data_IF_665398853762
#
_entry.id   IF_665398853762
#
_cell.length_a   1.000
_cell.length_b   1.000
_cell.length_c   1.000
_cell.angle_alpha   90.00
_cell.angle_beta   90.00
_cell.angle_gamma   90.00
#
_symmetry.space_group_name_H-M   'P 1'
#
loop_
_entity.id
_entity.type
_entity.pdbx_description
1 polymer ?
#
# COMPACT_ATOMS: atom_id res chain seq x y z
N UNK A 1 0.27 -14.96 -34.61
CA UNK A 1 -0.47 -14.53 -33.51
C UNK A 1 -2.06 -15.23 -33.37
N UNK A 2 -1.91 -16.38 -32.71
CA UNK A 2 -2.85 -16.98 -32.09
C UNK A 2 -3.12 -16.84 -31.05
N UNK A 3 -3.96 -16.42 -30.20
CA UNK A 3 -4.33 -16.35 -28.75
C UNK A 3 -4.47 -17.27 -27.77
N UNK A 4 -3.58 -17.13 -26.38
CA UNK A 4 -3.30 -18.65 -25.67
C UNK A 4 -4.87 -18.42 -24.82
N UNK A 5 -5.64 -18.86 -25.80
CA UNK A 5 -7.47 -19.12 -24.99
C UNK A 5 -7.61 -20.23 -24.24
N UNK A 6 -6.42 -20.73 -23.60
CA UNK A 6 -6.64 -22.42 -23.19
C UNK A 6 -5.41 -22.89 -22.06
N UNK A 7 -5.14 -21.41 -21.27
CA UNK A 7 -4.32 -21.11 -20.08
C UNK A 7 -5.80 -20.98 -19.09
N UNK A 8 -5.92 -21.59 -18.12
CA UNK A 8 -7.06 -21.25 -17.45
C UNK A 8 -5.97 -20.63 -16.74
N UNK A 9 -6.78 -19.40 -16.11
CA UNK A 9 -5.56 -18.51 -14.80
C UNK A 9 -6.75 -19.00 -13.81
N UNK A 10 -5.87 -18.51 -12.92
CA UNK A 10 -6.56 -18.90 -11.34
C UNK A 10 -7.76 -18.67 -11.11
N UNK A 11 -8.33 -19.09 -10.85
CA UNK A 11 -9.85 -19.53 -11.62
C UNK A 11 -10.74 -18.01 -11.28
N UNK A 12 -11.03 -17.31 -12.21
CA UNK A 12 -12.42 -16.47 -12.60
C UNK A 12 -13.06 -16.64 -13.39
N UNK A 13 -13.71 -17.54 -13.89
CA UNK A 13 -15.09 -17.30 -14.66
C UNK A 13 -16.08 -18.22 -14.28
N UNK A 14 -17.37 -17.92 -13.35
CA UNK A 14 -18.49 -18.44 -13.53
C UNK A 14 -19.28 -19.24 -14.40
N UNK A 15 -20.77 -19.70 -14.31
CA UNK A 15 -21.72 -19.83 -13.86
C UNK A 15 -22.65 -20.29 -12.93
N UNK A 16 -23.35 -20.03 -11.94
CA UNK A 16 -24.48 -19.96 -11.62
C UNK A 16 -25.37 -20.53 -10.42
N UNK A 17 -26.20 -19.83 -10.13
CA UNK A 17 -27.30 -19.30 -9.10
C UNK A 17 -27.14 -20.75 -7.92
N UNK A 18 -27.14 -20.07 -6.23
CA UNK A 18 -27.95 -19.63 -5.43
C UNK A 18 -27.99 -19.09 -4.15
N UNK A 19 -29.05 -18.62 -3.65
CA UNK A 19 -28.86 -17.51 -2.52
C UNK A 19 -29.30 -18.22 -1.06
N UNK A 20 -28.76 -17.86 0.14
CA UNK A 20 -29.63 -17.83 1.63
C UNK A 20 -28.90 -17.67 2.76
N UNK A 21 -29.39 -16.82 3.62
CA UNK A 21 -28.82 -16.56 4.71
C UNK A 21 -29.18 -17.17 5.58
N UNK A 22 -28.13 -16.59 7.33
CA UNK A 22 -28.91 -16.66 8.33
C UNK A 22 -27.60 -16.93 8.87
N UNK A 23 -27.23 -15.78 10.36
CA UNK A 23 -28.38 -15.55 11.43
C UNK A 23 -27.40 -15.01 12.92
N UNK A 24 -26.84 -14.06 13.15
CA UNK A 24 -25.81 -13.95 13.70
C UNK A 24 -26.16 -14.17 15.64
N UNK A 25 -25.61 -14.42 16.61
CA UNK A 25 -25.86 -14.34 18.10
C UNK A 25 -24.74 -13.86 19.03
N UNK A 26 -24.14 -12.98 19.03
CA UNK A 26 -23.38 -12.46 20.47
C UNK A 26 -22.18 -13.38 20.57
N UNK A 27 -21.48 -12.43 21.28
CA UNK A 27 -20.33 -12.41 22.91
C UNK A 27 -19.42 -11.22 22.69
N UNK A 28 -19.69 -10.62 23.78
CA UNK A 28 -18.91 -9.48 24.33
C UNK A 28 -17.86 -9.36 24.50
N UNK A 29 -17.03 -8.65 24.96
CA UNK A 29 -15.53 -7.92 25.65
C UNK A 29 -14.07 -8.20 25.69
N UNK A 30 -13.92 -7.52 25.03
CA UNK A 30 -12.35 -6.89 25.54
C UNK A 30 -10.77 -7.95 25.08
N UNK A 31 -9.86 -6.93 24.61
CA UNK A 31 -9.19 -6.08 24.98
C UNK A 31 -8.44 -5.44 24.28
N UNK A 32 -8.39 -3.89 23.79
CA UNK A 32 -7.58 -3.30 23.02
C UNK A 32 -6.35 -2.82 23.11
N UNK A 33 -5.35 -2.87 21.89
CA UNK A 33 -4.87 -1.35 22.00
C UNK A 33 -5.44 -0.52 20.65
N UNK A 34 -7.15 -0.71 20.79
CA UNK A 34 -7.46 0.97 20.03
C UNK A 34 -7.87 2.11 20.47
N UNK A 35 -6.71 2.75 21.12
CA UNK A 35 -7.33 4.08 21.67
C UNK A 35 -6.18 4.92 21.04
N UNK A 36 -6.34 5.05 19.77
CA UNK A 36 -6.66 6.86 19.05
C UNK A 36 -7.48 6.49 17.45
N UNK A 37 -8.18 6.75 16.98
CA UNK A 37 -9.08 7.55 18.16
C UNK A 37 -10.87 7.04 17.54
N UNK A 38 -11.52 6.42 17.88
CA UNK A 38 -12.83 5.68 17.99
C UNK A 38 -14.00 6.94 16.89
N UNK A 39 -13.42 8.05 17.14
CA UNK A 39 -14.07 9.25 16.58
C UNK A 39 -13.45 10.36 15.37
N UNK A 40 -12.27 9.87 15.46
CA UNK A 40 -11.61 10.33 14.09
C UNK A 40 -12.41 10.20 13.21
N UNK A 41 -13.09 10.78 11.98
CA UNK A 41 -13.51 11.06 11.05
C UNK A 41 -12.34 11.06 9.37
N UNK A 42 -11.41 9.98 9.25
CA UNK A 42 -10.52 9.91 7.78
C UNK A 42 -10.57 10.98 6.87
N UNK A 43 -10.51 11.94 6.62
CA UNK A 43 -10.84 13.01 6.11
C UNK A 43 -9.94 13.09 4.82
N UNK A 44 -10.29 12.99 3.48
CA UNK A 44 -9.49 13.24 1.72
C UNK A 44 -8.98 14.48 1.64
N UNK A 45 -7.77 14.71 1.90
CA UNK A 45 -7.24 15.92 1.60
C UNK A 45 -6.17 15.91 0.44
N UNK A 46 -6.17 16.56 -0.56
CA UNK A 46 -5.31 16.63 -1.33
C UNK A 46 -4.13 17.59 -0.55
N UNK A 47 -3.96 18.89 -0.45
CA UNK A 47 -3.85 19.62 0.45
C UNK A 47 -3.77 19.96 1.54
N UNK A 48 -2.66 20.23 2.60
CA UNK A 48 -3.08 20.59 4.00
C UNK A 48 -1.79 21.74 4.09
N UNK A 49 -2.44 22.80 4.62
CA UNK A 49 -1.00 23.77 5.16
C UNK A 49 -1.02 23.69 6.71
N UNK A 50 0.35 24.01 6.78
CA UNK A 50 0.34 24.25 8.93
C UNK A 50 0.67 25.95 8.61
N UNK A 51 -0.45 26.54 9.43
CA UNK A 51 -0.62 27.85 9.41
C UNK A 51 0.21 28.50 10.36
N UNK A 52 1.25 29.15 10.29
CA UNK A 52 2.09 30.01 11.11
C UNK A 52 1.94 31.41 11.02
N UNK A 53 0.30 32.22 11.05
CA UNK A 53 0.04 33.56 10.90
C UNK A 53 0.72 34.23 12.07
N UNK A 54 0.77 35.74 12.09
CA UNK A 54 0.62 36.87 12.84
C UNK A 54 -0.51 37.21 12.57
N UNK A 55 -1.37 37.48 13.63
CA UNK A 55 -2.69 37.58 13.83
C UNK A 55 -3.20 39.00 14.75
N UNK A 56 -3.98 40.03 14.55
CA UNK A 56 -4.03 41.20 15.51
C UNK A 56 -5.27 40.89 16.43
N UNK A 57 -5.18 39.69 17.28
CA UNK A 57 -6.08 39.74 18.31
C UNK A 57 -6.97 40.49 19.31
N UNK A 58 -7.45 41.26 19.50
CA UNK A 58 -7.95 42.48 20.39
C UNK A 58 -6.53 43.26 20.38
N UNK A 59 -5.81 44.02 19.58
CA UNK A 59 -5.28 44.68 19.00
C UNK A 59 -3.68 44.18 19.61
N UNK A 60 -3.49 42.70 19.88
CA UNK A 60 -1.61 41.93 20.41
C UNK A 60 -2.03 41.23 19.10
N UNK A 61 -0.44 41.68 18.48
CA UNK A 61 -0.33 40.58 17.60
C UNK A 61 0.15 39.20 18.42
N UNK A 62 -0.52 37.91 17.68
CA UNK A 62 -0.38 36.88 18.18
C UNK A 62 0.00 35.96 17.04
N UNK A 63 0.18 34.70 17.56
CA UNK A 63 0.47 33.50 16.49
C UNK A 63 -0.53 32.83 16.31
N UNK A 64 -1.48 32.10 15.27
CA UNK A 64 -2.63 31.50 14.50
C UNK A 64 -1.71 30.70 14.40
N UNK A 65 -2.08 29.42 14.62
CA UNK A 65 -1.41 28.56 14.32
C UNK A 65 -2.15 27.24 14.06
N UNK A 66 -2.57 26.18 13.01
CA UNK A 66 -3.46 25.42 13.06
C UNK A 66 -3.17 24.64 11.76
N UNK A 67 -3.82 23.81 10.91
CA UNK A 67 -3.81 22.82 9.58
C UNK A 67 -5.26 23.20 9.10
N UNK A 68 -4.56 23.96 7.91
CA UNK A 68 -6.11 24.17 6.82
C UNK A 68 -6.09 23.10 5.97
N UNK A 69 -6.84 22.16 5.26
CA UNK A 69 -7.10 20.99 4.85
C UNK A 69 -8.18 21.06 3.64
N UNK A 70 -7.95 21.38 2.35
CA UNK A 70 -8.23 21.34 1.43
C UNK A 70 -8.90 20.26 0.93
N UNK A 71 -10.43 19.69 0.17
CA UNK A 71 -10.85 18.60 0.04
C UNK A 71 -11.63 19.15 -1.50
N UNK A 72 -11.44 18.31 -2.53
CA UNK A 72 -12.12 17.99 -3.52
C UNK A 72 -13.83 18.10 -3.56
N UNK A 73 -13.95 18.99 -4.23
CA UNK A 73 -15.39 18.96 -4.04
C UNK A 73 -16.28 17.95 -5.31
N UNK A 74 -16.13 17.06 -5.04
CA UNK A 74 -17.07 16.06 -5.53
C UNK A 74 -18.13 15.12 -4.73
N UNK A 75 -17.92 15.87 -3.77
CA UNK A 75 -19.34 14.76 -3.22
C UNK A 75 -20.39 15.98 -2.12
N UNK A 76 -21.69 15.93 -2.81
CA UNK A 76 -22.68 16.87 -2.58
C UNK A 76 -22.90 18.10 -3.05
N UNK A 77 -23.64 18.06 -4.45
CA UNK A 77 -24.72 18.72 -4.34
C UNK A 77 -25.71 18.42 -5.56
N UNK A 78 -26.77 17.69 -5.25
CA UNK A 78 -28.16 17.46 -6.42
C UNK A 78 -28.54 18.75 -5.99
N UNK A 79 -28.29 19.72 -6.31
CA UNK A 79 -29.73 20.77 -6.70
C UNK A 79 -29.02 21.75 -7.20
N UNK A 80 -30.52 21.21 -8.55
CA UNK A 80 -30.48 21.97 -9.82
C UNK A 80 -30.65 23.74 -9.87
N UNK A 81 -29.75 24.06 -10.48
CA UNK A 81 -30.10 25.48 -11.38
C UNK A 81 -29.75 26.02 -12.48
N UNK A 82 -30.47 26.42 -13.09
CA UNK A 82 -30.72 26.22 -14.72
C UNK A 82 -29.36 27.85 -15.00
N UNK A 83 -28.97 27.47 -16.67
CA UNK A 83 -28.53 28.21 -17.39
C UNK A 83 -27.99 29.37 -17.08
N UNK A 84 -26.71 30.38 -17.14
CA UNK A 84 -26.20 31.35 -18.12
C UNK A 84 -25.02 31.08 -18.18
N UNK A 85 -24.84 31.50 -20.15
CA UNK A 85 -23.51 32.19 -20.25
C UNK A 85 -23.08 32.89 -19.95
N UNK A 86 -21.80 33.21 -19.93
CA UNK A 86 -20.88 34.39 -19.52
C UNK A 86 -19.64 34.23 -19.61
N UNK A 87 -18.52 34.80 -19.98
CA UNK A 87 -16.98 35.01 -20.49
C UNK A 87 -16.36 34.75 -19.45
N UNK A 88 -15.55 34.36 -20.03
CA UNK A 88 -13.86 34.30 -19.21
C UNK A 88 -13.46 35.55 -19.13
N UNK A 89 -13.05 36.22 -17.53
CA UNK A 89 -11.62 36.74 -17.45
C UNK A 89 -11.79 36.13 -15.75
N UNK A 90 -10.27 35.92 -15.44
CA UNK A 90 -9.85 35.80 -14.58
C UNK A 90 -10.23 34.26 -12.95
N UNK A 91 -9.59 33.33 -13.07
CA UNK A 91 -9.85 32.27 -12.13
C UNK A 91 -8.69 32.88 -11.14
N UNK A 92 -9.68 33.77 -10.27
CA UNK A 92 -9.52 33.40 -9.06
C UNK A 92 -9.76 32.03 -8.56
N UNK A 93 -9.07 31.24 -7.83
CA UNK A 93 -9.90 29.48 -7.48
C UNK A 93 -10.57 30.07 -5.73
N UNK A 94 -11.87 29.99 -6.42
CA UNK A 94 -12.61 30.47 -4.97
C UNK A 94 -12.27 28.76 -4.58
N UNK A 95 -11.74 29.22 -3.09
CA UNK A 95 -11.56 27.56 -2.50
C UNK A 95 -12.33 26.89 -1.47
N UNK A 96 -13.67 26.78 -2.39
CA UNK A 96 -14.70 26.74 -1.62
C UNK A 96 -14.67 24.71 -1.01
N UNK A 97 -14.17 25.18 0.02
CA UNK A 97 -14.24 23.74 1.25
C UNK A 97 -13.14 23.78 2.18
N UNK A 98 -12.56 24.69 1.96
CA UNK A 98 -11.14 24.44 3.31
C UNK A 98 -11.53 24.34 5.07
N UNK A 99 -11.47 22.96 5.69
CA UNK A 99 -11.67 22.98 7.06
C UNK A 99 -10.42 23.52 7.85
N UNK A 100 -10.65 24.47 8.83
CA UNK A 100 -9.50 24.63 10.03
C UNK A 100 -9.31 23.64 10.94
N UNK A 101 -8.50 23.47 11.42
CA UNK A 101 -7.94 22.49 13.03
C UNK A 101 -7.00 22.89 13.53
N UNK A 102 -7.38 22.58 15.00
CA UNK A 102 -6.22 23.08 15.62
C UNK A 102 -4.95 22.21 15.24
N UNK A 103 -3.76 22.50 15.66
CA UNK A 103 -3.16 21.61 15.56
C UNK A 103 -2.35 20.16 15.99
N UNK A 104 -3.58 20.10 16.80
CA UNK A 104 -3.97 19.13 18.16
C UNK A 104 -4.74 18.37 18.04
N UNK A 105 -5.84 18.68 16.72
CA UNK A 105 -7.11 17.96 16.53
C UNK A 105 -7.09 17.09 15.45
N UNK A 106 -5.87 16.70 14.97
CA UNK A 106 -5.44 16.13 13.42
C UNK A 106 -4.17 15.56 13.13
N UNK A 107 -4.63 14.89 12.59
CA UNK A 107 -3.23 13.37 12.06
C UNK A 107 -2.80 14.17 10.57
N UNK A 108 -1.16 14.22 10.29
CA UNK A 108 -1.11 14.34 8.32
C UNK A 108 -0.95 12.95 8.45
N UNK A 109 -1.77 11.96 7.40
CA UNK A 109 -1.09 10.86 7.02
C UNK A 109 0.33 10.94 6.10
N UNK A 110 1.44 10.19 6.35
CA UNK A 110 2.16 10.00 4.91
C UNK A 110 1.82 8.43 4.97
N UNK A 111 0.88 8.50 4.19
CA UNK A 111 0.92 6.95 3.25
C UNK A 111 1.92 5.84 2.99
N UNK A 112 1.70 4.84 3.43
CA UNK A 112 2.65 4.00 2.29
C UNK A 112 3.70 4.37 0.98
N UNK A 113 2.53 5.15 0.05
CA UNK A 113 2.95 5.56 -1.27
C UNK A 113 3.83 6.69 -1.30
N UNK A 114 4.21 7.15 0.37
CA UNK A 114 5.43 8.09 0.37
C UNK A 114 6.50 7.24 1.09
N UNK A 115 6.42 6.34 1.10
CA UNK A 115 7.86 5.33 0.63
C UNK A 115 9.02 4.91 -0.45
N UNK A 116 9.56 5.81 0.08
CA UNK A 116 11.02 5.83 -1.16
C UNK A 116 12.08 5.02 -0.36
N UNK A 117 13.11 4.81 -1.40
CA UNK A 117 14.71 4.49 -0.69
C UNK A 117 15.43 5.80 -1.03
N UNK A 118 16.47 5.39 0.14
CA UNK A 118 17.32 6.60 0.15
C UNK A 118 17.89 6.93 -1.05
N UNK A 119 18.33 7.56 -1.91
CA UNK A 119 19.19 7.82 -2.61
C UNK A 119 20.07 8.90 -2.95
N UNK A 120 19.79 9.75 -1.67
CA UNK A 120 19.98 10.75 -1.42
C UNK A 120 21.52 11.19 -1.58
N UNK A 121 22.47 12.68 -1.61
CA UNK A 121 23.83 12.14 -1.07
C UNK A 121 23.94 12.04 0.25
N UNK A 122 25.49 11.49 0.51
CA UNK A 122 26.20 11.01 1.32
C UNK A 122 25.53 12.39 3.02
N UNK A 123 26.14 13.57 2.64
CA UNK A 123 25.49 14.34 3.46
C UNK A 123 23.93 14.02 4.17
N UNK A 124 22.83 13.89 3.35
CA UNK A 124 21.96 13.96 3.85
C UNK A 124 21.27 12.65 4.64
N UNK A 125 22.31 11.63 4.11
CA UNK A 125 21.81 10.26 4.45
C UNK A 125 22.32 10.60 6.05
N UNK A 126 23.32 11.04 6.69
CA UNK A 126 23.84 11.42 7.93
C UNK A 126 22.53 11.92 8.68
N UNK A 127 22.10 13.12 8.07
CA UNK A 127 20.93 14.12 8.43
C UNK A 127 19.73 13.80 8.62
N UNK A 128 19.45 12.60 7.65
CA UNK A 128 17.90 11.67 7.84
C UNK A 128 17.65 10.49 8.84
N UNK A 129 19.18 10.26 9.15
CA UNK A 129 19.45 9.11 10.23
C UNK A 129 19.06 7.67 8.63
N UNK A 130 19.41 7.93 7.12
CA UNK A 130 18.66 6.42 7.08
C UNK A 130 20.59 6.52 5.58
N UNK A 131 20.91 5.62 5.53
CA UNK A 131 21.82 5.47 4.87
C UNK A 131 21.55 4.67 3.29
N UNK A 132 22.37 4.84 2.13
CA UNK A 132 22.24 4.36 0.86
C UNK A 132 21.27 3.44 0.87
N UNK A 133 20.79 3.01 -0.04
CA UNK A 133 19.32 1.77 0.32
C UNK A 133 18.73 1.80 1.12
N UNK A 134 18.79 1.97 2.04
CA UNK A 134 17.86 2.63 3.00
C UNK A 134 16.61 3.18 2.58
N UNK A 135 15.24 2.70 4.12
CA UNK A 135 13.84 2.98 3.19
C UNK A 135 13.91 4.16 4.50
N UNK A 136 12.90 5.54 3.56
CA UNK A 136 12.56 6.48 4.49
C UNK A 136 10.86 7.12 3.41
N UNK A 137 10.30 7.90 4.41
CA UNK A 137 8.68 7.99 3.94
C UNK A 137 9.06 9.68 3.69
N UNK A 138 8.52 10.34 2.41
CA UNK A 138 9.06 11.60 1.80
C UNK A 138 7.33 11.97 1.51
N UNK A 139 6.82 12.96 2.37
CA UNK A 139 6.23 13.89 1.59
C UNK A 139 6.61 15.16 0.94
N UNK A 140 6.83 15.43 -0.35
CA UNK A 140 7.82 15.93 -0.96
C UNK A 140 7.26 17.37 -1.43
N UNK A 141 8.35 18.21 -1.34
CA UNK A 141 7.61 19.77 -1.96
C UNK A 141 7.67 19.67 -3.31
N UNK A 142 7.19 18.72 -4.01
CA UNK A 142 6.57 18.99 -5.34
C UNK A 142 4.94 18.05 -5.22
N UNK A 143 4.16 18.46 -5.94
CA UNK A 143 2.98 17.46 -5.27
C UNK A 143 2.73 16.20 -6.01
N UNK A 144 2.51 15.32 -5.39
CA UNK A 144 2.31 13.71 -6.28
C UNK A 144 0.93 13.14 -5.88
N UNK A 145 0.45 12.31 -6.78
CA UNK A 145 -0.83 11.83 -6.93
C UNK A 145 -1.48 11.20 -5.76
N UNK A 146 -2.02 10.89 -4.97
CA UNK A 146 -2.48 10.57 -3.86
C UNK A 146 -1.99 10.49 -2.83
N UNK A 147 -1.16 11.58 -2.33
CA UNK A 147 -0.31 12.13 -0.92
C UNK A 147 -0.58 13.01 -1.00
N UNK A 148 -0.70 13.75 0.36
CA UNK A 148 -1.16 15.03 1.01
C UNK A 148 0.28 15.72 0.86
N UNK A 149 -0.22 17.03 -0.16
CA UNK A 149 0.53 18.03 -0.49
C UNK A 149 0.90 18.87 1.02
N UNK A 150 2.21 18.97 1.57
CA UNK A 150 2.28 19.70 3.01
C UNK A 150 2.96 20.91 2.46
N UNK A 151 1.53 22.18 3.24
CA UNK A 151 2.61 23.57 2.83
C UNK A 151 3.05 23.90 4.28
N UNK A 152 3.96 24.50 4.88
CA UNK A 152 4.15 25.88 5.79
C UNK A 152 4.11 27.41 5.01
N UNK A 153 2.78 27.96 6.21
CA UNK A 153 1.89 28.92 5.19
C UNK A 153 2.02 30.17 6.36
N UNK A 154 2.77 31.29 6.03
CA UNK A 154 2.43 32.45 7.02
C UNK A 154 1.55 33.56 6.08
N UNK A 155 0.88 33.20 4.84
CA UNK A 155 0.39 33.98 3.63
C UNK A 155 -0.57 34.86 3.96
N UNK A 156 -1.22 34.83 5.06
CA UNK A 156 -2.13 35.64 5.89
C UNK A 156 -1.84 36.75 6.98
N UNK A 157 -0.60 36.67 6.71
CA UNK A 157 0.36 37.14 7.85
C UNK A 157 0.26 39.16 7.10
N UNK A 158 0.14 40.10 7.22
CA UNK A 158 0.74 41.77 6.83
C UNK A 158 2.53 41.43 7.25
N UNK A 159 3.03 41.89 6.51
CA UNK A 159 4.35 41.91 6.68
C UNK A 159 4.81 43.00 7.82
N UNK A 160 3.74 43.99 7.51
CA UNK A 160 3.83 45.49 8.16
C UNK A 160 4.03 45.40 9.88
N UNK A 161 3.78 44.15 10.44
CA UNK A 161 3.65 43.51 11.45
C UNK A 161 4.86 43.15 12.33
N UNK A 162 5.57 42.65 11.17
CA UNK A 162 7.28 41.89 11.49
C UNK A 162 7.97 42.91 10.82
N UNK A 163 9.38 42.96 12.02
CA UNK A 163 10.29 43.62 11.88
C UNK A 163 11.42 43.31 10.36
N UNK A 164 11.94 43.86 9.69
CA UNK A 164 13.01 43.49 9.12
C UNK A 164 13.91 43.02 9.83
N UNK A 165 15.05 41.67 9.58
CA UNK A 165 15.94 41.12 10.21
C UNK A 165 16.38 39.60 9.96
N UNK A 166 17.57 39.60 10.02
CA UNK A 166 18.35 38.50 9.10
C UNK A 166 18.80 37.12 10.24
N UNK A 167 17.54 36.37 9.65
CA UNK A 167 18.10 35.00 10.88
C UNK A 167 19.36 34.09 10.97
N UNK A 168 19.28 34.09 9.65
CA UNK A 168 21.07 33.23 9.37
C UNK A 168 21.47 34.26 8.08
N UNK A 169 23.17 33.28 8.34
CA UNK A 169 23.94 34.12 7.09
C UNK A 169 23.87 33.73 5.90
N UNK A 170 22.98 32.99 5.71
CA UNK A 170 22.50 31.89 4.63
C UNK A 170 21.35 32.89 4.09
N UNK A 171 20.54 33.59 4.72
CA UNK A 171 19.03 34.26 4.12
C UNK A 171 19.36 35.61 4.44
N UNK A 172 19.18 36.57 3.35
CA UNK A 172 18.90 37.49 3.51
C UNK A 172 17.43 38.95 4.34
N UNK A 173 18.24 39.84 4.79
CA UNK A 173 17.29 40.61 5.46
C UNK A 173 16.16 40.84 4.98
N UNK A 174 14.69 40.54 5.60
CA UNK A 174 13.29 39.71 5.58
C UNK A 174 12.19 40.10 6.69
N UNK A 175 11.13 39.87 6.27
CA UNK A 175 10.15 39.91 7.00
C UNK A 175 10.04 38.41 7.99
N UNK A 176 10.76 37.97 8.43
CA UNK A 176 10.63 36.42 8.63
C UNK A 176 10.03 36.09 9.80
N UNK A 177 9.12 35.40 9.81
CA UNK A 177 8.75 33.86 10.99
C UNK A 177 9.47 32.62 10.67
N UNK A 178 10.00 32.37 11.75
CA UNK A 178 10.83 31.67 12.23
C UNK A 178 9.94 30.05 13.30
N UNK A 179 9.87 29.15 12.97
CA UNK A 179 9.39 27.54 13.43
C UNK A 179 10.72 26.74 13.60
N UNK A 180 10.53 26.74 15.24
CA UNK A 180 11.62 26.19 16.18
C UNK A 180 10.90 24.56 16.12
N UNK A 181 11.46 23.20 16.33
CA UNK A 181 11.80 22.16 16.54
C UNK A 181 11.79 22.02 18.31
N UNK A 182 11.04 21.81 19.26
CA UNK A 182 11.14 22.17 20.52
C UNK A 182 11.28 20.70 20.97
N UNK A 183 11.02 19.91 20.55
CA UNK A 183 10.17 18.36 21.11
C UNK A 183 9.86 17.28 20.01
N UNK A 184 9.79 16.11 20.64
CA UNK A 184 9.55 14.94 19.48
C UNK A 184 8.99 13.30 20.23
N UNK A 185 8.89 13.12 19.79
CA UNK A 185 8.39 11.75 20.26
C UNK A 185 8.02 10.95 18.98
N UNK A 186 8.23 9.65 18.13
CA UNK A 186 7.99 8.69 17.38
C UNK A 186 9.15 7.28 17.24
N UNK A 187 8.55 6.62 16.51
CA UNK A 187 10.03 5.62 16.61
C UNK A 187 10.90 5.55 15.54
N UNK A 188 10.98 6.15 15.16
CA UNK A 188 12.03 6.68 14.10
C UNK A 188 12.74 8.16 14.24
N UNK A 189 13.12 8.63 12.76
CA UNK A 189 14.18 10.27 12.74
C UNK A 189 12.76 11.08 12.16
N UNK A 190 13.18 12.43 12.26
CA UNK A 190 12.19 13.17 11.29
C UNK A 190 13.28 14.59 10.92
N UNK A 191 13.01 15.13 9.71
CA UNK A 191 13.96 16.07 9.08
C UNK A 191 12.97 16.49 8.40
N UNK A 192 13.61 18.14 7.84
CA UNK A 192 12.91 19.25 7.63
C UNK A 192 13.90 19.75 6.22
N UNK A 193 14.10 19.45 5.42
CA UNK A 193 14.84 20.09 4.05
C UNK A 193 14.21 20.78 2.82
N UNK A 194 15.21 21.49 2.23
CA UNK A 194 14.83 21.82 1.07
C UNK A 194 15.82 20.93 0.06
N UNK A 195 15.77 20.38 -1.42
CA UNK A 195 16.73 20.32 -2.02
C UNK A 195 17.59 21.93 -2.49
N UNK A 196 18.85 21.90 -2.81
CA UNK A 196 19.38 22.80 -3.45
C UNK A 196 19.08 22.80 -4.96
N UNK A 197 19.67 24.31 -5.09
CA UNK A 197 19.61 24.11 -6.69
C UNK A 197 21.09 22.83 -7.30
N UNK A 198 21.14 22.79 -8.59
CA UNK A 198 22.16 21.82 -9.27
C UNK A 198 23.40 22.08 -8.74
N UNK A 199 24.22 20.99 -8.05
CA UNK A 199 25.37 21.51 -7.98
C UNK A 199 25.51 22.23 -6.13
N UNK A 200 24.55 23.27 -6.00
CA UNK A 200 24.45 23.65 -4.30
C UNK A 200 24.12 22.33 -3.31
N UNK A 201 25.09 22.69 -1.73
CA UNK A 201 23.98 21.64 -0.95
C UNK A 201 22.99 21.93 -0.21
N UNK A 202 21.96 21.28 0.31
CA UNK A 202 21.04 21.28 0.48
C UNK A 202 20.92 22.56 1.28
N UNK A 203 19.50 22.78 1.65
CA UNK A 203 19.27 23.63 3.21
C UNK A 203 18.69 22.94 4.40
N UNK A 204 19.37 21.96 4.98
CA UNK A 204 18.79 21.35 6.41
C UNK A 204 18.20 22.32 7.51
N UNK A 205 16.75 22.04 7.80
CA UNK A 205 15.88 23.10 8.50
C UNK A 205 15.76 22.12 10.19
N UNK A 206 15.88 21.41 9.88
CA UNK A 206 15.47 20.84 11.08
C UNK A 206 15.61 19.50 11.04
N UNK A 207 16.66 18.39 11.86
CA UNK A 207 16.54 17.13 12.45
C UNK A 207 16.80 16.74 13.85
N UNK A 208 15.92 15.03 13.99
CA UNK A 208 16.41 14.42 15.01
C UNK A 208 17.74 13.45 15.41
N UNK A 209 18.09 13.50 14.67
CA UNK A 209 19.14 12.57 14.07
C UNK A 209 20.38 12.70 14.98
N UNK A 210 20.80 13.98 15.58
CA UNK A 210 21.83 14.35 16.48
C UNK A 210 21.46 14.41 17.57
N UNK A 211 20.26 14.46 17.69
CA UNK A 211 19.39 15.57 18.80
C UNK A 211 19.10 16.76 18.79
N UNK A 212 18.08 17.00 19.29
CA UNK A 212 17.38 18.87 19.01
C UNK A 212 18.00 19.96 20.05
N UNK A 213 18.66 20.77 18.91
CA UNK A 213 19.40 22.58 19.30
C UNK A 213 18.48 23.33 18.71
N UNK A 214 18.22 24.07 19.74
CA UNK A 214 17.30 24.71 19.69
C UNK A 214 17.98 26.12 19.08
N UNK A 215 19.43 26.39 18.43
CA UNK A 215 19.60 27.44 17.53
C UNK A 215 19.83 26.83 16.23
N UNK A 216 19.33 24.99 15.76
CA UNK A 216 19.95 24.37 14.40
C UNK A 216 18.25 24.17 13.74
N UNK A 217 17.76 23.61 14.75
CA UNK A 217 16.45 23.34 14.28
C UNK A 217 15.30 24.14 14.27
N UNK A 218 15.31 24.99 12.94
CA UNK A 218 14.55 26.17 13.19
C UNK A 218 14.61 26.09 10.81
N UNK A 219 12.76 26.28 11.03
CA UNK A 219 12.53 26.98 9.48
C UNK A 219 12.18 28.47 9.67
N UNK A 220 12.87 28.75 8.47
CA UNK A 220 12.31 30.31 7.89
C UNK A 220 11.19 30.38 7.09
N UNK A 221 9.85 31.16 7.42
CA UNK A 221 9.13 31.49 6.03
C UNK A 221 8.87 33.00 6.32
N UNK A 222 8.98 33.88 4.83
CA UNK A 222 8.64 34.82 4.48
C UNK A 222 7.27 35.35 5.03
N UNK A 223 7.02 36.68 5.65
CA UNK A 223 5.28 37.07 5.76
C UNK A 223 4.98 36.75 4.77
N UNK A 224 3.64 36.33 3.94
CA UNK A 224 2.97 36.78 3.18
C UNK A 224 3.67 35.44 2.02
N UNK A 225 4.33 34.35 2.42
CA UNK A 225 4.67 32.70 1.96
C UNK A 225 3.72 31.90 1.71
N UNK A 226 3.80 30.88 0.63
CA UNK A 226 3.32 29.91 0.67
C UNK A 226 4.94 28.88 0.72
N UNK A 227 5.03 28.05 1.01
CA UNK A 227 6.22 27.31 1.11
C UNK A 227 6.00 26.21 1.01
N UNK A 228 6.87 24.67 0.08
CA UNK A 228 6.44 23.53 0.42
C UNK A 228 8.02 23.40 0.42
N UNK A 229 8.11 22.25 1.15
CA UNK A 229 9.54 21.65 1.85
C UNK A 229 9.35 20.23 1.89
N UNK A 230 10.71 19.40 2.09
CA UNK A 230 10.53 17.44 2.09
C UNK A 230 10.32 17.99 3.82
N UNK A 231 9.11 16.60 3.84
CA UNK A 231 9.07 16.13 5.38
C UNK A 231 9.42 14.65 4.97
N UNK A 232 10.25 13.66 6.27
CA UNK A 232 11.14 13.11 6.03
C UNK A 232 11.09 11.94 7.45
N UNK A 233 10.55 10.79 7.65
CA UNK A 233 10.29 9.76 8.75
C UNK A 233 10.86 8.54 8.43
N UNK A 234 12.05 8.05 9.54
CA UNK A 234 12.31 7.07 8.94
C UNK A 234 12.00 5.62 9.16
N UNK A 235 10.72 5.48 10.08
CA UNK A 235 10.28 4.13 10.51
C UNK A 235 8.58 4.63 10.86
N UNK A 236 7.67 3.78 10.21
CA UNK A 236 6.25 3.38 10.61
C UNK A 236 5.87 3.83 11.76
N UNK A 237 5.04 4.39 11.88
CA UNK A 237 3.99 4.64 13.47
C UNK A 237 3.66 6.28 13.30
N UNK A 238 3.46 6.31 14.83
CA UNK A 238 2.85 7.59 15.19
C UNK A 238 4.12 8.90 15.73
N UNK A 239 4.00 9.79 14.96
CA UNK A 239 5.11 11.19 15.30
C UNK A 239 4.60 12.20 15.87
N UNK A 240 5.00 12.84 16.76
CA UNK A 240 4.26 13.90 17.63
C UNK A 240 5.70 15.20 17.25
N UNK A 241 5.30 16.06 16.78
CA UNK A 241 6.54 17.23 17.01
C UNK A 241 6.17 18.50 17.10
N UNK A 242 6.66 18.58 18.62
CA UNK A 242 6.72 20.13 19.28
C UNK A 242 6.80 21.39 18.66
N UNK A 243 6.19 22.17 18.00
CA UNK A 243 6.83 23.16 17.71
C UNK A 243 6.50 25.00 18.26
N UNK A 244 7.62 25.72 17.62
CA UNK A 244 7.12 26.82 18.88
C UNK A 244 7.50 27.94 17.66
N UNK A 245 6.59 28.71 16.89
CA UNK A 245 6.70 30.25 16.53
C UNK A 245 7.71 31.36 17.01
N UNK A 246 7.81 31.92 16.43
CA UNK A 246 8.61 33.08 16.85
C UNK A 246 8.88 33.91 15.71
N UNK A 247 9.07 35.41 16.11
CA UNK A 247 9.68 36.47 15.25
C UNK A 247 9.90 37.84 15.47
N UNK A 248 9.82 39.06 15.07
CA UNK A 248 10.47 40.41 15.98
C UNK A 248 9.26 40.95 15.00
N UNK A 249 8.69 41.99 16.21
CA UNK A 249 7.49 42.83 15.76
C UNK A 249 7.72 43.90 14.67
N UNK A 250 7.07 44.64 14.26
CA UNK A 250 7.81 46.27 13.66
C UNK A 250 8.83 47.38 14.54
N UNK A 251 7.78 47.08 16.36
CA UNK A 251 7.93 48.15 17.21
C UNK A 251 9.59 47.45 17.85
N UNK A 252 10.20 46.10 17.15
CA UNK A 252 11.65 45.39 17.54
C UNK A 252 10.92 44.97 19.02
N UNK A 253 10.30 44.46 19.25
CA UNK A 253 10.13 43.49 20.59
C UNK A 253 9.67 42.09 19.86
N UNK A 254 10.43 40.53 20.70
CA UNK A 254 10.14 39.63 20.45
C UNK A 254 8.55 39.16 20.49
N UNK A 255 7.90 38.50 19.91
CA UNK A 255 6.94 37.67 19.69
C UNK A 255 6.92 36.21 19.67
N UNK A 256 6.89 35.52 20.98
CA UNK A 256 7.22 33.98 20.71
C UNK A 256 5.75 33.21 21.01
N UNK A 257 5.30 32.76 20.50
CA UNK A 257 3.99 31.69 20.20
C UNK A 257 4.22 30.75 21.45
N UNK A 258 2.97 29.65 22.18
CA UNK A 258 2.94 29.10 22.72
C UNK A 258 3.38 27.40 22.32
N UNK A 259 3.67 26.45 22.71
CA UNK A 259 4.61 25.04 22.12
C UNK A 259 2.88 24.44 21.65
N UNK A 260 2.85 24.15 20.75
CA UNK A 260 1.78 23.38 19.89
C UNK A 260 2.28 22.00 19.31
N UNK A 261 1.47 20.94 19.04
CA UNK A 261 2.38 19.63 18.94
C UNK A 261 1.33 19.37 17.39
N UNK A 262 2.43 19.01 16.36
CA UNK A 262 1.54 18.58 14.90
C UNK A 262 2.29 16.87 15.16
N UNK A 263 0.89 16.44 14.38
CA UNK A 263 0.84 14.91 14.62
C UNK A 263 1.13 14.06 13.04
N UNK A 264 1.99 13.07 12.92
CA UNK A 264 1.70 12.45 11.76
C UNK A 264 1.53 11.07 12.02
N UNK A 265 1.02 10.36 10.83
CA UNK A 265 1.07 8.78 11.43
C UNK A 265 1.46 8.56 9.60
N UNK A 266 2.90 7.59 10.27
CA UNK A 266 3.26 7.27 8.84
C UNK A 266 3.23 5.63 8.89
N UNK A 267 2.60 5.37 7.88
CA UNK A 267 2.43 4.02 7.15
C UNK A 267 3.09 3.04 6.22
N UNK A 268 2.85 1.54 7.08
CA UNK A 268 4.13 0.55 6.32
C UNK A 268 3.49 0.09 5.35
N UNK A 269 1.96 -0.10 5.17
CA UNK A 269 1.35 -0.29 3.77
C UNK A 269 0.50 -0.39 3.36
N UNK A 270 -0.16 0.47 2.07
CA UNK A 270 -1.24 1.31 1.76
C UNK A 270 -2.30 1.25 2.63
N UNK A 271 -3.08 1.77 2.99
CA UNK A 271 -4.61 1.39 3.89
C UNK A 271 -5.63 1.40 2.48
N UNK A 272 -6.74 0.52 2.37
CA UNK A 272 -7.38 0.86 1.22
C UNK A 272 -8.12 1.84 1.54
N UNK A 273 -8.71 2.77 1.14
CA UNK A 273 -9.32 3.55 0.47
C UNK A 273 -10.64 3.32 1.61
N UNK A 274 -10.93 2.16 1.94
CA UNK A 274 -12.62 1.86 1.90
C UNK A 274 -12.45 0.55 2.15
N UNK A 275 -12.52 -0.10 3.74
CA UNK A 275 -12.57 -1.80 4.00
C UNK A 275 -13.57 -2.31 3.41
N UNK A 276 -14.48 -1.48 2.82
CA UNK A 276 -16.05 -2.59 2.98
C UNK A 276 -15.27 -2.89 1.33
N UNK A 277 -14.61 -2.34 0.49
CA UNK A 277 -14.92 -2.26 -0.74
C UNK A 277 -13.46 -3.77 -0.80
N UNK A 278 -12.73 -3.33 0.18
CA UNK A 278 -11.55 -4.35 -0.16
C UNK A 278 -12.10 -5.65 0.38
N UNK A 279 -12.74 -5.97 1.36
CA UNK A 279 -13.49 -6.99 2.16
C UNK A 279 -14.25 -7.84 0.77
N UNK A 280 -15.10 -7.63 -0.16
CA UNK A 280 -15.64 -7.27 -1.14
C UNK A 280 -14.41 -7.83 -1.93
N UNK A 281 -13.68 -7.12 -2.75
CA UNK A 281 -12.73 -7.78 -3.51
C UNK A 281 -12.29 -8.98 -3.35
N UNK A 282 -11.52 -9.11 -1.88
CA UNK A 282 -10.99 -10.33 -1.22
C UNK A 282 -11.72 -11.15 -1.93
N UNK A 283 -13.20 -11.41 -1.54
CA UNK A 283 -14.06 -12.37 -1.42
C UNK A 283 -14.33 -13.17 -3.07
N UNK A 284 -14.77 -11.87 -3.54
CA UNK A 284 -14.96 -12.09 -5.27
C UNK A 284 -13.70 -12.84 -5.90
N UNK A 285 -12.79 -12.12 -5.79
CA UNK A 285 -11.06 -12.68 -6.38
C UNK A 285 -10.63 -13.40 -5.54
N UNK A 286 -11.03 -14.00 -4.29
CA UNK A 286 -10.71 -15.64 -3.80
C UNK A 286 -11.64 -16.48 -4.29
N UNK A 287 -13.04 -16.38 -3.81
CA UNK A 287 -13.92 -17.18 -3.60
C UNK A 287 -15.40 -17.05 -5.16
N UNK A 288 -15.28 -16.32 -5.70
CA UNK A 288 -16.26 -15.71 -6.81
C UNK A 288 -17.63 -15.58 -6.82
N UNK A 289 -17.75 -14.87 -4.87
CA UNK A 289 -18.75 -14.61 -4.79
C UNK A 289 -18.67 -13.72 -3.34
N UNK A 290 -19.75 -12.42 -2.99
CA UNK A 290 -19.70 -11.91 -2.14
C UNK A 290 -19.87 -12.22 -0.78
N UNK A 291 -19.13 -11.35 0.27
CA UNK A 291 -19.00 -12.06 1.65
C UNK A 291 -20.65 -12.21 1.90
N UNK A 292 -21.35 -12.72 3.18
CA UNK A 292 -22.44 -13.11 3.64
C UNK A 292 -22.11 -11.49 4.46
N UNK A 293 -23.37 -10.56 4.45
CA UNK A 293 -23.86 -9.10 5.00
C UNK A 293 -22.95 -8.89 6.37
N UNK A 294 -23.53 -10.17 7.04
CA UNK A 294 -23.24 -9.78 8.57
C UNK A 294 -21.41 -10.40 8.75
N UNK A 295 -21.14 -11.35 7.93
CA UNK A 295 -19.56 -11.65 8.03
C UNK A 295 -18.86 -10.19 6.96
N UNK A 296 -19.39 -9.66 6.48
CA UNK A 296 -18.73 -8.32 6.10
C UNK A 296 -18.87 -7.46 6.72
N UNK A 297 -19.87 -7.40 7.78
CA UNK A 297 -19.91 -6.16 8.76
C UNK A 297 -19.07 -6.54 9.80
N UNK A 298 -18.64 -7.67 10.41
CA UNK A 298 -17.93 -8.16 11.07
C UNK A 298 -16.68 -8.31 11.06
N UNK A 299 -16.20 -8.17 9.94
CA UNK A 299 -14.85 -8.04 9.16
C UNK A 299 -14.19 -6.59 8.47
N UNK A 300 -15.45 -5.68 8.16
CA UNK A 300 -15.11 -4.19 8.26
C UNK A 300 -14.72 -3.60 9.51
N UNK A 301 -15.51 -4.45 10.27
CA UNK A 301 -15.37 -3.59 12.23
C UNK A 301 -14.50 -3.91 12.93
N UNK A 302 -13.53 -5.53 12.57
CA UNK A 302 -12.23 -5.93 12.85
C UNK A 302 -11.12 -5.06 11.89
N UNK A 303 -11.41 -4.66 10.41
CA UNK A 303 -10.10 -4.09 9.97
C UNK A 303 -9.91 -2.42 10.35
N UNK A 304 -11.60 -1.89 10.51
CA UNK A 304 -11.50 -0.69 11.44
C UNK A 304 -10.88 -0.60 12.75
N UNK A 305 -11.07 -1.38 13.48
CA UNK A 305 -10.38 -2.03 14.75
C UNK A 305 -9.08 -2.15 14.83
N UNK A 306 -8.19 -2.21 13.24
CA UNK A 306 -6.65 -2.15 13.50
C UNK A 306 -6.66 -4.12 13.05
N UNK A 307 -7.50 -4.55 12.41
CA UNK A 307 -7.08 -6.23 12.22
C UNK A 307 -6.05 -5.95 10.89
N UNK A 308 -5.23 -6.73 10.56
CA UNK A 308 -4.33 -7.16 9.60
C UNK A 308 -5.19 -7.51 8.27
N UNK A 309 -5.79 -6.88 7.25
CA UNK A 309 -6.12 -7.43 6.10
C UNK A 309 -5.22 -8.46 5.22
N UNK A 310 -3.81 -9.28 5.52
CA UNK A 310 -3.36 -10.34 5.49
C UNK A 310 -3.72 -11.17 6.47
N UNK A 311 -4.36 -11.03 7.49
CA UNK A 311 -5.57 -11.91 8.23
C UNK A 311 -6.74 -12.38 7.69
N UNK A 312 -7.26 -11.75 7.22
CA UNK A 312 -8.06 -11.69 6.34
C UNK A 312 -7.87 -12.79 4.92
N UNK A 313 -7.01 -12.27 4.24
CA UNK A 313 -6.61 -12.68 2.96
C UNK A 313 -5.84 -14.25 3.04
N UNK A 314 -5.38 -14.06 4.37
CA UNK A 314 -4.37 -15.55 4.91
C UNK A 314 -5.79 -16.54 5.14
N UNK A 315 -6.96 -16.00 5.95
CA UNK A 315 -8.17 -16.89 6.29
C UNK A 315 -8.93 -17.75 5.23
N UNK A 316 -8.90 -16.85 3.81
CA UNK A 316 -9.92 -16.95 2.43
C UNK A 316 -8.79 -17.82 1.70
N UNK A 317 -7.55 -18.04 1.81
CA UNK A 317 -6.92 -18.77 0.99
C UNK A 317 -6.73 -19.99 1.88
N UNK A 318 -6.97 -20.40 2.99
CA UNK A 318 -6.96 -21.64 3.88
C UNK A 318 -8.04 -21.95 4.07
N UNK A 319 -9.42 -21.26 3.54
CA UNK A 319 -10.78 -21.60 3.81
C UNK A 319 -10.41 -23.31 3.27
N UNK A 320 -12.01 -23.98 3.92
CA UNK A 320 -12.38 -25.02 3.25
C UNK A 320 -12.72 -25.12 2.02
N UNK A 321 -13.57 -23.73 1.93
CA UNK A 321 -14.01 -23.31 0.31
C UNK A 321 -13.20 -23.19 -0.88
N UNK A 322 -12.41 -22.41 -0.31
CA UNK A 322 -11.14 -21.56 -1.67
C UNK A 322 -10.38 -23.38 -1.73
N UNK A 323 -9.80 -23.78 -0.84
CA UNK A 323 -9.43 -25.33 -1.30
C UNK A 323 -9.78 -26.24 -1.39
N UNK A 324 -10.99 -26.24 -1.36
CA UNK A 324 -12.25 -27.85 -2.09
C UNK A 324 -12.09 -27.12 -3.61
N UNK A 325 -12.42 -26.15 -3.83
CA UNK A 325 -12.88 -25.79 -5.23
C UNK A 325 -11.07 -26.10 -6.35
N UNK A 326 -10.48 -25.62 -5.28
CA UNK A 326 -8.39 -25.86 -5.79
C UNK A 326 -8.57 -27.19 -6.16
N UNK A 327 -8.85 -28.13 -5.32
CA UNK A 327 -8.79 -29.20 -5.08
C UNK A 327 -9.59 -29.84 -6.15
N UNK A 328 -11.03 -29.75 -6.67
CA UNK A 328 -11.66 -30.28 -7.49
C UNK A 328 -11.32 -29.95 -8.63
N UNK A 329 -10.97 -28.44 -9.26
CA UNK A 329 -10.08 -27.86 -10.59
C UNK A 329 -8.63 -28.39 -11.08
N UNK A 330 -7.96 -29.20 -9.85
CA UNK A 330 -6.55 -30.45 -10.16
C UNK A 330 -7.34 -31.63 -10.40
N UNK A 331 -8.72 -32.31 -9.88
CA UNK A 331 -8.79 -33.07 -10.17
C UNK A 331 -9.37 -33.17 -11.76
N UNK A 332 -10.19 -31.93 -11.84
CA UNK A 332 -10.58 -32.01 -13.48
C UNK A 332 -9.89 -31.98 -14.62
N UNK A 333 -8.33 -31.08 -14.29
CA UNK A 333 -7.59 -30.73 -14.90
C UNK A 333 -6.84 -31.68 -15.53
N UNK A 334 -5.97 -32.69 -14.04
CA UNK A 334 -5.16 -33.85 -14.29
C UNK A 334 -5.32 -35.25 -14.25
N UNK A 335 -7.30 -35.34 -14.15
CA UNK A 335 -7.80 -37.16 -14.23
C UNK A 335 -8.63 -36.58 -15.32
N UNK A 336 -9.23 -35.47 -15.18
CA UNK A 336 -10.62 -35.67 -16.44
C UNK A 336 -12.15 -35.68 -15.94
N UNK A 337 -11.74 -35.71 -14.21
CA UNK A 337 -12.94 -36.10 -13.61
C UNK A 337 -13.32 -35.14 -12.37
N UNK A 338 -14.56 -34.83 -11.74
CA UNK A 338 -14.79 -34.30 -10.51
C UNK A 338 -14.21 -34.77 -9.73
N UNK A 339 -13.68 -33.94 -8.43
CA UNK A 339 -13.31 -35.00 -7.13
C UNK A 339 -14.38 -35.46 -6.20
N UNK A 340 -14.16 -36.63 -5.51
CA UNK A 340 -15.71 -36.73 -4.50
C UNK A 340 -15.51 -36.26 -3.56
N UNK A 341 -16.54 -35.67 -2.62
CA UNK A 341 -16.44 -35.17 -1.17
C UNK A 341 -15.89 -35.89 -0.33
N UNK A 342 -15.01 -37.22 -0.48
CA UNK A 342 -14.02 -38.15 0.04
C UNK A 342 -12.37 -37.40 -0.42
N UNK A 343 -12.73 -37.24 -1.63
CA UNK A 343 -10.98 -36.77 -2.28
C UNK A 343 -11.23 -35.12 -1.80
N UNK A 344 -11.97 -34.61 -1.96
CA UNK A 344 -12.08 -32.77 -1.31
C UNK A 344 -11.91 -33.54 -0.01
N UNK A 345 -12.30 -33.54 1.09
CA UNK A 345 -12.28 -33.50 2.34
C UNK A 345 -10.96 -34.02 2.97
N UNK A 346 -10.18 -34.92 2.28
CA UNK A 346 -8.83 -36.02 2.24
C UNK A 346 -8.10 -34.57 2.05
N UNK A 347 -7.72 -34.34 1.12
CA UNK A 347 -6.99 -33.03 0.22
C UNK A 347 -6.94 -31.95 1.56
N UNK A 348 -8.20 -31.31 1.44
CA UNK A 348 -8.33 -30.18 2.14
C UNK A 348 -8.00 -30.21 3.54
N UNK A 349 -8.19 -31.19 4.21
CA UNK A 349 -6.97 -31.94 5.33
C UNK A 349 -5.83 -31.52 5.69
N UNK A 350 -4.94 -32.16 4.26
CA UNK A 350 -3.67 -31.98 4.22
C UNK A 350 -3.01 -30.82 3.94
N UNK A 351 -3.83 -30.29 3.13
CA UNK A 351 -3.45 -28.71 2.88
C UNK A 351 -3.63 -27.82 3.73
N UNK A 352 -4.86 -27.84 4.56
CA UNK A 352 -4.77 -27.09 5.87
C UNK A 352 -3.67 -27.59 6.89
N UNK A 353 -3.45 -28.26 6.91
CA UNK A 353 -2.18 -29.39 7.58
C UNK A 353 -0.35 -28.97 7.10
N UNK A 354 -0.73 -28.33 6.03
CA UNK A 354 0.45 -27.63 5.81
C UNK A 354 1.19 -28.05 4.73
N UNK A 355 0.91 -29.01 3.94
CA UNK A 355 0.89 -29.69 2.64
C UNK A 355 0.95 -28.77 1.55
N UNK A 356 1.70 -28.19 0.75
CA UNK A 356 1.73 -27.45 0.54
C UNK A 356 1.37 -27.36 -1.14
N UNK A 357 0.32 -27.13 -2.09
CA UNK A 357 -0.87 -27.36 -3.00
C UNK A 357 -0.24 -28.00 -4.39
N UNK A 358 1.02 -27.30 -4.33
CA UNK A 358 2.39 -28.13 -5.68
C UNK A 358 2.39 -29.51 -5.47
N UNK A 359 2.70 -30.32 -3.92
CA UNK A 359 3.09 -31.03 -3.60
C UNK A 359 1.67 -32.14 -3.67
N UNK A 360 0.74 -31.61 -3.18
CA UNK A 360 -0.40 -32.60 -3.87
C UNK A 360 -1.16 -32.69 -5.31
N UNK A 361 -0.54 -31.58 -5.93
CA UNK A 361 -0.93 -31.79 -7.81
C UNK A 361 0.04 -32.83 -7.95
N UNK A 362 1.69 -33.02 -7.81
CA UNK A 362 2.86 -33.84 -7.78
C UNK A 362 1.88 -35.21 -7.06
N UNK A 363 1.43 -35.62 -6.53
CA UNK A 363 0.50 -36.55 -5.56
C UNK A 363 -0.47 -36.97 -6.92
N UNK A 364 -1.22 -36.05 -7.39
CA UNK A 364 -1.99 -36.62 -8.53
C UNK A 364 -1.44 -37.04 -9.73
N UNK A 365 -0.09 -36.22 -10.34
CA UNK A 365 0.04 -36.30 -11.50
C UNK A 365 1.17 -37.85 -11.09
N UNK A 366 1.48 -38.34 -10.17
CA UNK A 366 1.82 -39.76 -9.80
C UNK A 366 1.46 -41.11 -9.22
N UNK A 367 0.21 -40.81 -9.51
CA UNK A 367 -0.98 -41.44 -9.06
C UNK A 367 -1.10 -42.53 -9.61
N UNK A 368 -1.70 -44.09 -9.54
CA UNK A 368 -1.71 -44.88 -10.17
C UNK A 368 -3.16 -44.67 -11.43
N UNK A 369 -3.86 -43.77 -10.59
CA UNK A 369 -5.29 -43.34 -12.19
C UNK A 369 -4.30 -42.55 -13.01
N UNK A 370 -3.10 -41.16 -12.90
CA UNK A 370 -3.00 -40.83 -13.73
C UNK A 370 -1.89 -41.77 -14.90
N UNK A 371 -1.52 -42.85 -13.57
CA UNK A 371 -0.32 -43.60 -14.54
C UNK A 371 -1.04 -44.65 -15.57
N UNK A 372 -2.93 -45.01 -15.18
CA UNK A 372 -3.67 -45.58 -15.96
C UNK A 372 -4.26 -44.91 -17.47
N UNK A 373 -4.05 -43.25 -17.13
CA UNK A 373 -4.57 -42.83 -18.03
C UNK A 373 -3.65 -42.10 -19.22
N UNK A 374 -2.45 -42.66 -18.27
CA UNK A 374 -1.07 -42.46 -19.59
C UNK A 374 -0.22 -43.19 -19.20
N UNK A 375 -0.45 -44.41 -20.04
CA UNK A 375 0.11 -45.89 -19.58
C UNK A 375 1.81 -46.28 -20.29
N UNK A 376 1.91 -45.16 -21.49
CA UNK A 376 3.11 -45.24 -21.91
C UNK A 376 3.92 -43.74 -21.47
N UNK A 377 5.48 -44.00 -21.48
CA UNK A 377 6.15 -42.65 -21.65
C UNK A 377 6.16 -41.63 -22.23
N UNK A 378 5.65 -41.96 -23.52
CA UNK A 378 5.53 -40.58 -24.70
C UNK A 378 3.57 -40.06 -24.02
N UNK A 379 2.99 -40.74 -23.75
CA UNK A 379 1.87 -40.29 -23.44
C UNK A 379 1.79 -39.37 -22.21
N UNK A 380 2.30 -40.19 -21.19
CA UNK A 380 2.89 -39.74 -20.10
C UNK A 380 3.76 -38.20 -20.00
N UNK A 381 4.70 -37.94 -20.74
CA UNK A 381 5.62 -36.85 -20.83
C UNK A 381 4.34 -36.13 -21.70
N UNK A 382 3.86 -36.38 -22.63
CA UNK A 382 2.89 -35.50 -23.63
C UNK A 382 1.66 -34.52 -22.84
N UNK A 383 1.63 -35.40 -21.72
CA UNK A 383 0.41 -34.79 -20.99
C UNK A 383 0.69 -33.74 -19.80
N UNK A 384 1.57 -34.11 -19.38
CA UNK A 384 2.60 -33.13 -18.63
C UNK A 384 2.80 -31.41 -19.35
N UNK A 385 2.90 -31.61 -20.23
CA UNK A 385 2.68 -30.06 -21.04
C UNK A 385 1.53 -29.92 -21.12
N UNK A 386 0.52 -30.55 -21.50
CA UNK A 386 -0.84 -29.95 -21.73
C UNK A 386 -1.74 -29.44 -20.59
N UNK A 387 -1.30 -30.35 -18.93
CA UNK A 387 -1.84 -30.40 -18.18
C UNK A 387 -1.14 -29.48 -17.33
N UNK A 388 0.07 -29.51 -17.36
CA UNK A 388 1.40 -28.48 -16.21
C UNK A 388 1.58 -26.88 -16.93
N UNK A 389 1.86 -26.91 -18.28
CA UNK A 389 2.54 -26.24 -18.99
C UNK A 389 1.16 -25.58 -19.93
N UNK A 390 0.36 -25.86 -20.29
CA UNK A 390 -0.70 -25.85 -20.82
C UNK A 390 -0.24 -25.12 -22.20
N UNK A 391 0.41 -25.99 -22.88
CA UNK A 391 0.58 -26.02 -24.18
C UNK A 391 1.07 -27.81 -24.48
N UNK A 392 1.29 -27.39 -26.04
CA UNK A 392 1.55 -28.77 -26.48
C UNK A 392 2.68 -29.01 -26.71
N UNK A 393 3.65 -30.13 -26.26
CA UNK A 393 4.84 -30.44 -26.46
C UNK A 393 5.68 -31.01 -27.83
N UNK A 394 6.55 -30.40 -28.10
CA UNK A 394 7.79 -30.84 -29.49
C UNK A 394 7.54 -32.59 -29.81
N UNK A 395 7.72 -32.79 -30.75
CA UNK A 395 7.37 -34.46 -31.06
C UNK A 395 8.79 -34.81 -30.71
N UNK A 396 9.64 -34.23 -30.76
CA UNK A 396 10.93 -34.56 -30.10
C UNK A 396 11.41 -34.04 -28.48
N UNK A 397 10.85 -33.54 -28.29
CA UNK A 397 11.20 -33.03 -26.85
C UNK A 397 10.07 -34.10 -25.61
N UNK A 398 9.05 -34.68 -26.52
CA UNK A 398 7.97 -35.45 -25.84
C UNK A 398 9.17 -37.26 -25.92
N UNK A 399 9.52 -37.02 -26.72
CA UNK A 399 10.39 -38.79 -27.52
C UNK A 399 11.78 -38.65 -26.46
N UNK A 400 12.12 -37.59 -26.66
CA UNK A 400 13.49 -37.27 -25.77
C UNK A 400 13.67 -38.03 -24.25
N UNK A 401 12.36 -36.96 -23.37
CA UNK A 401 12.45 -37.49 -21.89
C UNK A 401 11.20 -38.66 -22.00
N UNK A 402 10.61 -38.98 -22.85
CA UNK A 402 10.16 -40.84 -22.61
C UNK A 402 11.28 -41.29 -22.93
N UNK A 403 12.30 -41.59 -23.50
CA UNK A 403 13.69 -42.53 -24.08
C UNK A 403 14.24 -42.37 -22.33
N UNK A 404 14.21 -41.16 -22.49
CA UNK A 404 15.68 -41.22 -20.74
C UNK A 404 14.09 -41.87 -19.64
N UNK A 405 13.03 -42.03 -19.29
CA UNK A 405 12.08 -42.98 -18.67
C UNK A 405 12.54 -44.07 -18.70
N UNK A 406 12.14 -44.63 -20.20
CA UNK A 406 12.45 -46.01 -20.49
C UNK A 406 13.42 -46.52 -20.16
N UNK A 407 14.97 -45.76 -20.74
CA UNK A 407 15.73 -46.81 -19.96
C UNK A 407 16.49 -46.12 -18.78
N UNK A 408 15.35 -46.05 -18.08
CA UNK A 408 15.74 -46.12 -16.40
C UNK A 408 16.46 -44.80 -15.79
N UNK A 409 17.04 -44.26 -16.49
CA UNK A 409 17.87 -43.18 -16.50
C UNK A 409 17.02 -41.55 -15.64
N UNK A 410 15.87 -41.46 -15.80
CA UNK A 410 15.13 -40.55 -14.66
C UNK A 410 14.07 -41.38 -14.33
N UNK A 411 12.87 -40.94 -13.35
CA UNK A 411 11.94 -41.45 -12.92
C UNK A 411 10.64 -40.73 -13.53
N UNK A 412 9.73 -41.42 -13.87
CA UNK A 412 8.74 -40.32 -13.81
C UNK A 412 8.03 -39.46 -12.45
N UNK A 413 8.30 -39.52 -11.30
CA UNK A 413 8.57 -38.64 -10.33
C UNK A 413 9.40 -37.54 -10.51
N UNK A 414 10.36 -37.75 -11.18
CA UNK A 414 11.83 -36.60 -11.06
C UNK A 414 11.09 -35.78 -12.35
N UNK A 415 10.39 -36.63 -13.01
CA UNK A 415 10.16 -35.42 -14.53
C UNK A 415 9.05 -34.89 -14.09
N UNK A 416 8.27 -35.36 -13.52
CA UNK A 416 6.97 -34.43 -12.61
C UNK A 416 7.24 -33.15 -12.03
N UNK A 417 8.42 -33.53 -10.98
CA UNK A 417 8.66 -32.55 -10.06
C UNK A 417 10.11 -31.12 -11.13
N UNK A 418 10.40 -31.77 -12.13
CA UNK A 418 10.84 -30.97 -13.39
C UNK A 418 9.94 -30.26 -13.95
N UNK A 419 8.99 -30.91 -14.39
CA UNK A 419 8.24 -30.25 -14.95
C UNK A 419 7.41 -29.12 -13.90
N UNK A 420 6.50 -29.70 -13.07
CA UNK A 420 5.77 -28.47 -12.21
C UNK A 420 6.75 -27.47 -11.52
N UNK A 421 7.79 -27.59 -11.30
CA UNK A 421 8.37 -26.54 -10.86
C UNK A 421 9.69 -25.95 -11.38
N UNK A 422 9.45 -26.12 -13.31
CA UNK A 422 9.77 -25.68 -14.23
C UNK A 422 9.37 -23.83 -14.06
N UNK A 423 10.64 -23.29 -14.58
CA UNK A 423 10.34 -21.45 -14.65
C UNK A 423 9.17 -21.48 -15.44
N UNK A 424 8.84 -22.26 -16.69
CA UNK A 424 7.68 -22.06 -17.64
C UNK A 424 6.43 -22.40 -16.58
N UNK A 425 6.44 -23.33 -16.19
CA UNK A 425 5.14 -23.73 -14.89
C UNK A 425 5.29 -22.29 -14.24
N UNK A 426 6.00 -21.87 -13.53
CA UNK A 426 6.13 -20.38 -12.62
C UNK A 426 5.49 -19.23 -12.84
N UNK A 427 6.11 -19.17 -14.16
CA UNK A 427 5.45 -17.87 -14.70
C UNK A 427 3.81 -18.40 -15.72
N UNK A 428 3.93 -19.08 -15.84
CA UNK A 428 2.05 -19.66 -15.83
C UNK A 428 1.68 -19.61 -14.50
N UNK A 429 1.77 -19.61 -13.65
CA UNK A 429 1.12 -19.53 -12.28
C UNK A 429 1.06 -17.87 -12.08
N UNK A 430 2.50 -17.62 -12.02
CA UNK A 430 2.51 -15.79 -11.50
C UNK A 430 1.66 -15.34 -12.72
N UNK A 431 1.90 -15.09 -13.82
CA UNK A 431 0.22 -14.85 -15.14
C UNK A 431 -0.93 -14.98 -14.48
N UNK A 432 -1.07 -15.74 -14.22
CA UNK A 432 -2.42 -16.38 -13.57
C UNK A 432 -2.69 -15.49 -11.86
N UNK A 433 -2.22 -15.72 -11.38
CA UNK A 433 -1.93 -14.63 -10.25
C UNK A 433 -2.42 -13.36 -10.22
N UNK A 434 -1.57 -12.64 -11.14
CA UNK A 434 -2.01 -11.08 -11.60
C UNK A 434 -3.01 -10.60 -12.20
N UNK A 435 -3.56 -11.34 -13.68
CA UNK A 435 -4.52 -11.46 -13.85
C UNK A 435 -5.98 -11.76 -12.97
N UNK A 436 -6.04 -12.26 -12.76
CA UNK A 436 -7.38 -12.89 -11.44
C UNK A 436 -7.06 -11.94 -10.68
N UNK A 437 -6.21 -11.33 -10.04
CA UNK A 437 -5.82 -10.87 -8.50
C UNK A 437 -5.95 -9.35 -8.95
N UNK A 438 -5.41 -8.70 -10.15
CA UNK A 438 -5.01 -7.65 -10.60
C UNK A 438 -5.65 -6.86 -11.84
N UNK A 439 -6.20 -8.16 -12.79
CA UNK A 439 -6.37 -7.87 -14.08
C UNK A 439 -5.49 -7.16 -14.88
N UNK A 440 -4.53 -7.55 -14.82
CA UNK A 440 -2.98 -7.31 -15.35
C UNK A 440 -2.07 -8.23 -15.32
N UNK A 441 -1.62 -8.61 -16.72
CA UNK A 441 -0.34 -9.06 -16.87
C UNK A 441 0.78 -8.65 -16.05
N UNK A 442 1.64 -9.60 -15.70
CA UNK A 442 3.14 -9.35 -14.75
C UNK A 442 4.33 -8.53 -15.52
N UNK A 443 4.94 -7.44 -15.18
CA UNK A 443 5.81 -7.29 -15.51
C UNK A 443 7.12 -8.13 -15.54
N UNK A 444 8.22 -7.54 -16.48
CA UNK A 444 9.95 -8.29 -16.47
C UNK A 444 10.19 -8.24 -14.49
N UNK A 445 10.05 -7.39 -13.72
CA UNK A 445 10.22 -7.19 -12.20
C UNK A 445 9.15 -8.24 -11.39
N UNK A 446 8.17 -7.95 -11.87
CA UNK A 446 7.19 -9.03 -11.29
C UNK A 446 7.61 -10.80 -11.32
N UNK A 447 8.27 -11.38 -12.70
CA UNK A 447 8.40 -12.54 -12.90
C UNK A 447 9.58 -12.40 -12.19
N UNK A 448 10.87 -11.35 -11.85
CA UNK A 448 11.78 -11.22 -11.80
C UNK A 448 12.05 -12.10 -9.94
N UNK A 449 10.83 -11.09 -9.27
CA UNK A 449 10.88 -11.16 -8.11
C UNK A 449 10.40 -12.91 -7.47
N UNK A 450 9.43 -13.59 -8.37
CA UNK A 450 8.69 -14.78 -7.81
C UNK A 450 9.13 -15.96 -8.46
N UNK A 451 9.31 -15.62 -9.72
CA UNK A 451 10.06 -17.00 -10.43
C UNK A 451 11.37 -17.55 -10.25
N UNK A 452 11.77 -17.22 -9.70
CA UNK A 452 13.21 -17.90 -8.97
C UNK A 452 13.01 -18.88 -7.44
N UNK A 453 12.13 -17.82 -6.92
CA UNK A 453 11.91 -18.70 -5.57
C UNK A 453 11.11 -19.77 -5.32
N UNK A 454 10.08 -19.75 -6.35
CA UNK A 454 9.16 -20.67 -6.77
C UNK A 454 9.65 -21.62 -7.21
N UNK A 455 10.33 -21.98 -7.89
CA UNK A 455 11.29 -22.78 -8.85
C UNK A 455 12.09 -23.72 -7.88
N UNK A 456 12.75 -22.45 -7.14
CA UNK A 456 13.74 -23.35 -6.07
C UNK A 456 12.53 -23.95 -4.84
N UNK A 457 11.44 -23.48 -4.58
CA UNK A 457 10.79 -24.32 -3.52
C UNK A 457 10.83 -23.37 -2.25
N UNK A 458 11.11 -22.17 -2.18
CA UNK A 458 11.82 -21.06 -1.15
C UNK A 458 10.24 -20.48 -0.76
N UNK A 459 9.28 -20.21 -1.27
CA UNK A 459 8.15 -19.39 -1.44
C UNK A 459 6.96 -20.75 -1.87
N UNK A 460 5.54 -20.43 -2.30
CA UNK A 460 5.01 -21.40 -2.40
C UNK A 460 3.79 -19.80 -3.61
N UNK A 461 3.38 -20.75 -4.30
CA UNK A 461 1.80 -20.12 -4.61
C UNK A 461 0.91 -19.68 -3.83
N UNK A 462 0.97 -19.98 -2.93
CA UNK A 462 -0.10 -19.21 -1.83
C UNK A 462 0.34 -18.29 -0.99
N UNK A 463 1.83 -17.90 -1.08
CA UNK A 463 2.51 -16.49 -0.03
C UNK A 463 3.06 -15.99 -1.57
N UNK A 464 2.12 -16.24 -2.43
CA UNK A 464 2.56 -15.31 -3.73
C UNK A 464 0.99 -14.32 -3.95
N UNK A 465 -0.05 -15.13 -3.91
CA UNK A 465 -1.62 -15.13 -3.95
C UNK A 465 -1.88 -14.20 -2.46
N UNK A 466 -1.58 -14.22 -1.20
CA UNK A 466 -1.32 -13.58 0.22
C UNK A 466 -0.71 -12.27 -0.25
N UNK A 467 0.52 -12.21 -0.70
CA UNK A 467 1.20 -10.64 -1.00
C UNK A 467 0.49 -10.02 -2.06
N UNK A 468 0.05 -10.79 -2.85
CA UNK A 468 -0.46 -9.90 -4.08
C UNK A 468 -2.32 -9.18 -3.60
N UNK A 469 -3.02 -10.47 -2.87
CA UNK A 469 -3.90 -9.66 -2.08
C UNK A 469 -3.90 -8.19 -0.76
N UNK A 470 -2.81 -8.36 -0.36
CA UNK A 470 -2.21 -7.81 0.57
C UNK A 470 -1.42 -6.67 0.22
N UNK A 471 -1.36 -6.44 -1.26
CA UNK A 471 -0.20 -5.25 -1.95
C UNK A 471 -1.40 -4.25 -1.86
N UNK A 472 -0.31 -3.33 -1.83
CA UNK A 472 -0.62 -1.65 -2.49
C UNK A 472 -1.94 -1.82 -3.40
N UNK A 473 -1.38 -2.38 -4.58
CA UNK A 473 -1.81 -2.36 -6.20
C UNK A 473 -3.42 -3.25 -5.80
N UNK A 474 -3.50 -4.43 -5.08
CA UNK A 474 -4.94 -4.59 -4.84
C UNK A 474 -5.66 -3.86 -4.21
N UNK A 475 -4.85 -2.96 -3.24
CA UNK A 475 -5.82 -2.45 -2.53
C UNK A 475 -5.85 -0.62 -2.87
N UNK A 476 -5.57 -0.47 -3.97
CA UNK A 476 -5.90 0.40 -4.99
C UNK A 476 -7.07 0.28 -5.94
N UNK A 477 -6.74 -0.82 -6.32
CA UNK A 477 -7.79 -1.20 -7.25
C UNK A 477 -8.95 -1.76 -6.69
N UNK A 478 -8.82 -1.86 -5.38
CA UNK A 478 -10.25 -2.27 -4.69
C UNK A 478 -10.70 -1.20 -3.89
#
# INVERSE_FOLDING_TARGET
MLGRENVRPFPFRQPSNAVSILGLETLEERAVPAVLAADAIPLRAEHVDLLTDVVVENGVPTFSNGLRAEFDASVEDEHDHEEDEHDHEEDEHDHEEAVVFGPDEAFVLAGANTRTVMDLPEVFQQHVGVGEGGTYYLLGDEPQPNQVFLGIVPEDTDPSLIAEWQPSETLEEGHWIGLQLVGYDGPGEFSLFNFGAFGEEPSLWMSTVDGLDASEDRYFAEAGSHNHVNWTFTAPGIYRLDLQSFTELADGSPLVGDVFSVHFGVEQNARPSNFDTLVRSMYLETLGRLPEAQVQQNLVAQLNAGLDPALVASGLLNSSEFLGVRVDEAFETHLGREASESDIASAVAALRGGVPFEDFIAGILNSPEYQQLHPTSELFVGSLFTHVLGRDGGPAEIANLATQIDAGLVSRADIVQGVLFSAEAMEDEVDGVYESLLGREPGESDFAAWVPGLTARQVGLRDLALLVLTSDEFFARS
#
